data_IF_025713940470
#
_entry.id   IF_025713940470
#
_cell.length_a   1.000
_cell.length_b   1.000
_cell.length_c   1.000
_cell.angle_alpha   90.00
_cell.angle_beta   90.00
_cell.angle_gamma   90.00
#
_symmetry.space_group_name_H-M   'P 1'
#
loop_
_entity.id
_entity.type
_entity.pdbx_description
1 polymer ?
#
# COMPACT_ATOMS: atom_id res chain seq x y z
N UNK A 1 -47.05 9.58 8.50
CA UNK A 1 -46.73 9.89 7.76
C UNK A 1 -45.71 11.62 7.80
N UNK A 2 -46.59 12.72 8.04
CA UNK A 2 -46.32 14.09 8.39
C UNK A 2 -44.90 14.34 8.71
N UNK A 3 -44.92 13.52 9.84
CA UNK A 3 -44.07 13.62 11.67
C UNK A 3 -42.62 13.23 10.33
N UNK A 4 -42.61 12.01 9.40
CA UNK A 4 -41.14 11.76 8.62
C UNK A 4 -40.41 12.96 8.01
N UNK A 5 -41.59 14.28 7.62
CA UNK A 5 -40.65 15.85 7.26
C UNK A 5 -39.39 16.23 8.38
N UNK A 6 -39.74 15.71 9.62
CA UNK A 6 -39.05 16.04 10.68
C UNK A 6 -37.61 15.20 10.47
N UNK A 7 -37.87 13.66 9.84
CA UNK A 7 -36.43 12.99 9.58
C UNK A 7 -35.39 13.44 8.38
N UNK A 8 -36.20 14.32 7.62
CA UNK A 8 -35.42 14.52 6.40
C UNK A 8 -34.51 15.49 7.22
N UNK A 9 -34.59 16.67 7.67
CA UNK A 9 -33.59 17.68 8.18
C UNK A 9 -32.80 16.71 9.02
N UNK A 10 -33.02 15.79 9.61
CA UNK A 10 -32.48 14.94 10.73
C UNK A 10 -31.05 13.88 10.11
N UNK A 11 -31.55 13.50 8.64
CA UNK A 11 -30.47 12.60 7.77
C UNK A 11 -29.87 14.37 7.40
N UNK A 12 -30.21 14.96 6.65
CA UNK A 12 -29.43 15.25 5.73
C UNK A 12 -28.39 16.47 6.60
N UNK A 13 -28.71 16.82 7.87
CA UNK A 13 -27.86 17.41 9.44
C UNK A 13 -26.25 16.32 9.30
N UNK A 14 -26.98 15.36 9.19
CA UNK A 14 -25.78 13.94 9.63
C UNK A 14 -25.13 13.41 8.36
N UNK A 15 -25.85 13.17 7.26
CA UNK A 15 -25.18 12.81 6.04
C UNK A 15 -26.05 13.45 4.99
N UNK A 16 -25.45 14.54 4.31
CA UNK A 16 -26.46 14.70 2.78
C UNK A 16 -26.59 13.68 1.66
N UNK A 17 -26.32 12.36 1.68
CA UNK A 17 -26.05 12.02 0.78
C UNK A 17 -27.59 10.46 1.46
N UNK A 18 -27.48 10.70 2.62
CA UNK A 18 -29.10 9.82 3.28
C UNK A 18 -30.00 11.06 3.31
N UNK A 19 -29.65 12.24 3.05
CA UNK A 19 -31.09 12.97 3.00
C UNK A 19 -31.45 13.43 1.41
N UNK A 20 -30.35 13.30 0.44
CA UNK A 20 -30.83 12.92 -1.14
C UNK A 20 -31.60 11.67 -1.37
N UNK A 21 -30.78 10.70 -0.66
CA UNK A 21 -31.45 9.41 -0.70
C UNK A 21 -33.49 9.30 -0.23
N UNK A 22 -32.99 9.87 1.15
CA UNK A 22 -34.39 9.92 1.31
C UNK A 22 -35.22 10.57 1.09
N UNK A 23 -35.08 12.36 0.29
CA UNK A 23 -36.01 12.96 -0.33
C UNK A 23 -36.10 12.58 -2.28
N UNK A 24 -35.12 11.87 -2.52
CA UNK A 24 -35.40 11.41 -4.01
C UNK A 24 -36.66 10.00 -3.72
N UNK A 25 -36.25 9.22 -2.60
CA UNK A 25 -37.55 8.26 -2.33
C UNK A 25 -38.75 8.75 -1.94
N UNK A 26 -39.13 9.36 -1.81
CA UNK A 26 -39.91 10.14 -1.19
C UNK A 26 -40.75 10.89 -2.67
N UNK A 27 -40.24 11.55 -3.56
CA UNK A 27 -40.42 12.10 -4.31
C UNK A 27 -41.02 11.89 -5.35
N UNK A 28 -39.80 10.55 -5.76
CA UNK A 28 -40.25 9.09 -6.43
C UNK A 28 -41.95 8.42 -6.27
N UNK A 29 -41.95 8.16 -5.64
CA UNK A 29 -43.20 7.38 -4.83
C UNK A 29 -44.68 8.22 -5.26
N UNK A 30 -44.46 9.38 -4.73
CA UNK A 30 -45.66 10.29 -4.42
C UNK A 30 -45.63 10.87 -7.13
N UNK A 31 -44.76 10.62 -7.48
CA UNK A 31 -44.82 10.98 -8.56
C UNK A 31 -44.86 9.79 -10.14
N UNK A 32 -44.04 8.66 -9.35
CA UNK A 32 -44.03 7.70 -10.41
C UNK A 32 -45.09 6.26 -9.76
N UNK A 33 -46.06 6.41 -9.24
CA UNK A 33 -46.82 5.48 -7.68
C UNK A 33 -45.78 4.61 -6.96
N UNK A 34 -46.51 3.95 -6.14
CA UNK A 34 -45.40 3.40 -4.82
C UNK A 34 -44.28 2.36 -5.28
N UNK A 35 -45.36 1.85 -6.29
CA UNK A 35 -44.43 0.42 -6.90
C UNK A 35 -43.23 0.81 -7.54
N UNK A 36 -43.49 1.55 -8.58
CA UNK A 36 -42.39 2.71 -9.96
C UNK A 36 -41.40 3.27 -8.56
N UNK A 37 -42.09 3.94 -8.02
CA UNK A 37 -40.78 4.98 -6.89
C UNK A 37 -40.39 4.22 -6.36
N UNK A 38 -40.65 2.98 -5.80
CA UNK A 38 -39.69 2.08 -5.12
C UNK A 38 -38.48 1.79 -5.90
N UNK A 39 -38.84 1.02 -7.02
CA UNK A 39 -37.68 0.81 -8.22
C UNK A 39 -36.71 1.85 -8.60
N UNK A 40 -37.04 2.97 -8.56
CA UNK A 40 -36.14 4.19 -8.98
C UNK A 40 -35.46 4.58 -7.90
N UNK A 41 -35.96 4.48 -6.73
CA UNK A 41 -35.37 4.98 -5.51
C UNK A 41 -33.70 3.70 -4.94
N UNK A 42 -34.25 2.33 -5.55
CA UNK A 42 -33.23 1.87 -5.31
C UNK A 42 -32.37 1.94 -6.52
N UNK A 43 -32.38 1.70 -7.82
CA UNK A 43 -31.59 2.42 -8.49
C UNK A 43 -30.71 3.49 -8.18
N UNK A 44 -31.29 4.61 -7.99
CA UNK A 44 -30.96 5.90 -7.21
C UNK A 44 -29.54 5.75 -6.01
N UNK A 45 -29.99 4.53 -5.06
CA UNK A 45 -29.32 3.87 -4.13
C UNK A 45 -28.29 3.78 -4.28
N UNK A 46 -28.19 2.47 -5.84
CA UNK A 46 -27.19 2.23 -6.17
C UNK A 46 -25.58 3.01 -6.77
N UNK A 47 -26.79 3.75 -7.76
CA UNK A 47 -25.54 4.77 -8.00
C UNK A 47 -24.77 5.53 -6.95
N UNK A 48 -25.68 5.76 -5.98
CA UNK A 48 -25.06 6.76 -5.16
C UNK A 48 -23.55 5.85 -4.11
N UNK A 49 -24.40 4.52 -4.03
CA UNK A 49 -23.29 3.62 -3.59
C UNK A 49 -22.44 3.22 -4.46
N UNK A 50 -22.23 3.07 -5.60
CA UNK A 50 -20.90 2.93 -6.18
C UNK A 50 -20.56 4.44 -6.86
N UNK A 51 -20.92 5.48 -6.48
CA UNK A 51 -20.27 6.80 -6.65
C UNK A 51 -19.09 6.87 -5.47
N UNK A 52 -19.74 6.52 -4.32
CA UNK A 52 -18.98 6.60 -2.64
C UNK A 52 -17.76 5.27 -3.09
N UNK A 53 -18.03 4.46 -3.59
CA UNK A 53 -17.22 3.42 -3.40
C UNK A 53 -15.66 3.56 -4.89
N UNK A 54 -16.24 4.45 -5.02
CA UNK A 54 -14.93 4.50 -6.67
C UNK A 54 -13.66 5.47 -5.96
N UNK A 55 -13.48 6.02 -4.62
CA UNK A 55 -12.21 6.60 -4.49
C UNK A 55 -11.10 6.05 -3.72
N UNK A 56 -10.58 4.84 -3.70
CA UNK A 56 -9.68 4.35 -2.60
C UNK A 56 -8.46 5.70 -2.42
N UNK A 57 -8.61 6.13 -1.07
CA UNK A 57 -7.26 7.01 -0.45
C UNK A 57 -5.71 5.92 -0.47
N UNK A 58 -5.02 6.73 -1.32
CA UNK A 58 -3.53 6.45 -1.03
C UNK A 58 -2.85 7.55 -0.61
N UNK A 59 -1.86 7.43 0.40
CA UNK A 59 -1.36 8.22 1.24
C UNK A 59 0.47 7.32 1.25
N UNK A 60 1.18 8.40 1.46
CA UNK A 60 2.40 8.32 1.78
C UNK A 60 2.53 8.20 3.49
N UNK A 61 3.57 7.20 3.87
CA UNK A 61 3.22 7.34 5.58
C UNK A 61 5.17 7.99 6.22
N UNK A 62 4.81 8.29 7.06
CA UNK A 62 6.28 9.03 7.72
C UNK A 62 6.45 7.93 9.13
N UNK A 63 6.83 7.85 9.92
CA UNK A 63 7.43 7.29 10.87
C UNK A 63 7.69 8.34 12.14
N UNK A 64 6.60 7.92 13.15
CA UNK A 64 7.11 8.76 14.39
C UNK A 64 7.23 7.87 15.19
N UNK A 65 8.50 9.11 16.19
CA UNK A 65 8.38 7.72 17.38
C UNK A 65 7.80 8.33 18.48
N UNK A 66 7.84 7.63 19.54
CA UNK A 66 6.25 8.03 19.92
C UNK A 66 7.55 7.65 21.37
N UNK A 67 8.02 8.90 22.58
CA UNK A 67 8.51 8.31 23.60
C UNK A 67 7.17 8.68 24.85
N UNK A 68 6.89 7.81 24.97
CA UNK A 68 6.22 7.44 26.54
C UNK A 68 6.86 7.60 27.76
N UNK A 69 6.87 8.16 28.52
CA UNK A 69 7.89 8.21 29.65
C UNK A 69 7.46 7.35 30.07
N UNK A 70 6.30 6.47 30.50
CA UNK A 70 6.06 5.41 30.82
C UNK A 70 7.06 4.09 30.85
N UNK A 71 6.65 4.30 29.21
CA UNK A 71 7.84 2.73 28.52
C UNK A 71 9.48 2.50 28.58
N UNK A 72 9.64 1.73 28.91
CA UNK A 72 10.86 1.30 28.67
C UNK A 72 11.44 1.47 27.02
N UNK A 73 10.87 1.47 26.17
CA UNK A 73 11.19 1.15 24.95
C UNK A 73 10.02 2.15 23.71
N UNK A 74 10.80 2.63 22.83
CA UNK A 74 10.05 3.69 21.87
C UNK A 74 9.92 2.88 20.82
N UNK A 75 8.32 3.46 21.07
CA UNK A 75 7.32 2.82 19.69
C UNK A 75 7.39 3.45 18.57
N UNK A 76 7.43 2.88 17.06
CA UNK A 76 7.17 3.37 15.89
C UNK A 76 6.06 3.23 15.44
N UNK A 77 5.78 4.41 15.09
CA UNK A 77 4.37 4.08 14.62
C UNK A 77 4.02 4.68 13.18
N UNK A 78 3.88 4.16 12.09
CA UNK A 78 3.45 4.73 10.68
C UNK A 78 2.06 5.38 10.33
N UNK A 79 2.67 6.75 10.16
CA UNK A 79 1.36 7.81 10.35
C UNK A 79 1.48 8.44 8.83
N UNK A 80 0.33 9.00 8.45
CA UNK A 80 0.13 9.93 7.28
C UNK A 80 1.58 11.09 7.36
N UNK A 81 2.09 10.88 6.42
CA UNK A 81 3.66 11.46 6.37
C UNK A 81 3.44 13.18 6.85
N UNK A 82 1.99 13.80 6.15
CA UNK A 82 1.72 15.37 6.39
C UNK A 82 0.87 14.96 7.91
N UNK A 83 0.39 14.18 8.63
CA UNK A 83 -0.32 14.30 9.20
C UNK A 83 0.64 15.24 10.79
N UNK A 84 1.27 15.62 10.94
CA UNK A 84 2.19 16.14 11.78
C UNK A 84 3.62 16.62 11.32
N UNK A 85 3.98 17.73 12.01
CA UNK A 85 5.51 18.41 12.14
C UNK A 85 6.50 17.16 12.54
N UNK A 86 6.59 16.24 13.47
CA UNK A 86 7.41 15.22 13.78
C UNK A 86 7.13 13.95 13.43
N UNK A 87 6.68 13.56 12.06
CA UNK A 87 6.26 12.71 11.46
C UNK A 87 7.62 13.09 10.40
N UNK A 88 8.59 12.23 10.01
CA UNK A 88 9.96 12.30 9.00
C UNK A 88 9.62 10.72 8.45
N UNK A 89 10.15 10.68 6.72
CA UNK A 89 10.19 9.77 6.48
C UNK A 89 11.90 8.68 6.90
N UNK A 90 11.64 7.76 6.39
CA UNK A 90 12.39 6.94 6.75
C UNK A 90 13.55 6.78 5.77
N UNK A 91 15.02 6.87 6.32
CA UNK A 91 16.27 7.23 4.99
C UNK A 91 15.86 6.01 4.43
N UNK A 92 15.78 5.91 2.80
CA UNK A 92 16.22 4.92 2.08
C UNK A 92 14.56 3.48 1.84
N UNK A 93 13.75 4.03 2.75
CA UNK A 93 12.51 3.47 2.81
C UNK A 93 11.38 4.75 2.40
N UNK A 94 10.08 4.15 1.68
CA UNK A 94 9.46 4.76 1.22
C UNK A 94 8.00 3.88 1.45
N UNK A 95 6.90 4.02 2.02
CA UNK A 95 5.72 3.51 2.47
C UNK A 95 4.56 4.31 1.67
N UNK A 96 4.27 3.56 0.96
CA UNK A 96 2.09 3.69 0.56
C UNK A 96 1.56 3.64 0.87
N UNK A 97 0.74 3.95 1.86
CA UNK A 97 -0.88 3.31 2.17
C UNK A 97 -1.80 3.13 1.41
N UNK A 98 -2.60 1.88 0.94
CA UNK A 98 -4.04 2.42 0.21
C UNK A 98 -5.13 1.92 1.15
N UNK A 99 -6.31 2.71 1.28
CA UNK A 99 -7.49 2.98 1.93
C UNK A 99 -8.49 2.53 1.33
N UNK A 100 -9.13 1.90 1.47
CA UNK A 100 -10.32 1.55 0.84
C UNK A 100 -10.48 -0.03 -0.02
N UNK A 101 -11.30 -0.39 -0.43
CA UNK A 101 -11.56 -1.39 -1.37
C UNK A 101 -10.53 -1.24 -3.00
N UNK A 102 -10.08 -1.65 -3.04
CA UNK A 102 -9.63 -1.88 -4.77
C UNK A 102 -9.91 -3.11 -5.54
N UNK A 103 -10.91 -2.93 -6.62
CA UNK A 103 -11.60 -3.86 -7.61
C UNK A 103 -11.69 -3.12 -8.88
N UNK A 104 -12.04 -3.89 -9.61
CA UNK A 104 -12.48 -3.63 -11.24
C UNK A 104 -12.69 -2.67 -11.47
N UNK A 105 -13.64 -1.63 -10.38
CA UNK A 105 -14.30 -0.72 -10.67
C UNK A 105 -13.26 1.22 -10.99
N UNK A 106 -12.66 0.30 -9.66
CA UNK A 106 -11.09 1.61 -9.21
C UNK A 106 -10.17 1.59 -9.03
N UNK A 107 -9.32 0.28 -10.01
CA UNK A 107 -8.48 0.12 -10.08
C UNK A 107 -7.19 0.77 -10.69
N UNK A 108 -7.64 1.60 -11.73
CA UNK A 108 -6.71 2.55 -12.61
C UNK A 108 -6.52 3.89 -11.76
N UNK A 109 -7.61 4.62 -10.92
CA UNK A 109 -7.19 5.34 -10.28
C UNK A 109 -6.00 5.28 -8.77
N UNK A 110 -6.54 3.78 -8.40
CA UNK A 110 -5.63 3.50 -7.61
C UNK A 110 -3.99 3.78 -8.35
N UNK A 111 -3.77 2.94 -9.55
CA UNK A 111 -2.58 2.17 -10.19
C UNK A 111 -2.01 4.18 -10.41
N UNK A 112 -3.19 4.98 -10.92
CA UNK A 112 -2.76 6.39 -11.31
C UNK A 112 -1.89 6.84 -10.06
N UNK A 113 -2.96 6.90 -8.70
CA UNK A 113 -2.31 7.55 -7.52
C UNK A 113 -0.80 6.87 -7.19
N UNK A 114 -0.76 5.93 -7.36
CA UNK A 114 0.92 5.24 -6.74
C UNK A 114 1.47 5.49 -7.76
N UNK A 115 1.43 5.60 -8.81
CA UNK A 115 2.36 6.11 -10.31
C UNK A 115 2.50 7.77 -10.21
N UNK A 116 1.88 8.24 -9.48
CA UNK A 116 1.86 9.80 -9.06
C UNK A 116 2.91 10.30 -8.07
N UNK A 117 2.32 9.39 -7.23
CA UNK A 117 3.10 9.63 -5.92
C UNK A 117 4.71 9.44 -6.43
N UNK A 118 5.13 8.04 -6.40
CA UNK A 118 6.56 7.69 -7.00
C UNK A 118 6.80 8.66 -8.01
N UNK A 119 6.03 9.07 -8.71
CA UNK A 119 6.67 10.25 -9.31
C UNK A 119 7.10 11.59 -8.17
N UNK A 120 6.47 12.01 -7.74
CA UNK A 120 6.49 13.02 -6.96
C UNK A 120 7.88 12.73 -5.93
N UNK A 121 7.89 11.82 -5.14
CA UNK A 121 8.79 11.52 -4.67
C UNK A 121 10.50 11.36 -5.25
N UNK A 122 10.43 10.65 -6.63
CA UNK A 122 11.58 10.95 -7.11
C UNK A 122 12.51 12.15 -7.83
N UNK A 123 10.50 13.03 -7.80
CA UNK A 123 11.20 14.74 -8.70
C UNK A 123 12.24 15.41 -7.28
N UNK A 124 11.52 15.09 -5.77
CA UNK A 124 11.56 15.67 -4.57
C UNK A 124 13.78 15.44 -4.40
N UNK A 125 13.86 14.23 -5.27
CA UNK A 125 15.13 13.84 -4.83
C UNK A 125 16.51 14.81 -5.29
N UNK A 126 17.10 15.20 -3.54
CA UNK A 126 18.97 16.08 -3.87
C UNK A 126 19.37 15.15 -4.32
N UNK A 127 20.41 14.97 -5.10
CA UNK A 127 21.64 14.54 -5.40
C UNK A 127 22.17 13.49 -4.73
N UNK A 128 22.33 14.05 -3.30
CA UNK A 128 22.73 13.61 -1.84
C UNK A 128 22.44 12.13 -1.03
N UNK A 129 21.03 12.03 -1.64
CA UNK A 129 20.27 10.61 -1.17
C UNK A 129 20.66 9.38 -1.69
N UNK A 130 21.14 8.10 -1.28
CA UNK A 130 21.39 6.90 -1.32
C UNK A 130 20.95 6.42 -2.22
N UNK A 131 21.62 6.04 -3.55
CA UNK A 131 21.15 5.30 -4.98
C UNK A 131 19.66 4.09 -4.82
N UNK A 132 19.65 3.74 -3.50
CA UNK A 132 19.10 2.57 -3.21
C UNK A 132 17.81 2.91 -2.24
N UNK A 133 16.73 3.20 -3.28
CA UNK A 133 15.29 2.88 -2.44
C UNK A 133 14.13 1.98 -2.27
N UNK A 134 13.77 1.69 -1.22
CA UNK A 134 13.18 0.38 -1.09
C UNK A 134 11.36 0.69 -0.88
N UNK A 135 10.71 0.51 -2.05
CA UNK A 135 8.97 0.66 -1.90
C UNK A 135 8.44 -0.36 -1.02
N UNK A 136 7.71 0.21 0.02
CA UNK A 136 6.30 -0.88 0.68
C UNK A 136 5.25 -0.15 0.50
N UNK A 137 4.67 -1.50 0.14
CA UNK A 137 2.83 -1.12 -0.55
C UNK A 137 2.07 -1.65 0.77
N UNK A 138 1.78 -0.89 1.97
CA UNK A 138 1.12 -1.44 2.86
C UNK A 138 -0.61 -1.25 2.24
N UNK A 139 -1.12 -2.46 2.31
CA UNK A 139 -2.45 -3.19 2.05
C UNK A 139 -3.32 -2.91 3.40
N UNK A 140 -2.76 -2.84 4.39
CA UNK A 140 -3.54 -2.91 5.43
C UNK A 140 -5.03 -2.57 6.37
N UNK A 141 -4.89 -1.31 5.50
CA UNK A 141 -6.39 -0.44 5.05
C UNK A 141 -7.30 -0.68 3.96
N UNK A 142 -6.87 -2.21 3.07
CA UNK A 142 -7.72 -2.65 2.11
C UNK A 142 -8.20 -3.94 2.33
N UNK A 143 -9.63 -3.74 2.80
CA UNK A 143 -9.98 -4.93 3.50
C UNK A 143 -10.06 -6.06 2.30
N UNK A 144 -10.42 -5.74 1.46
CA UNK A 144 -10.38 -6.43 0.04
C UNK A 144 -9.52 -6.21 -1.27
N UNK A 145 -9.59 -7.10 -2.08
CA UNK A 145 -8.79 -6.53 -3.74
C UNK A 145 -9.27 -7.64 -4.81
N UNK A 146 -9.52 -7.14 -5.69
CA UNK A 146 -9.98 -8.29 -6.69
C UNK A 146 -8.57 -9.10 -7.79
N UNK A 147 -9.38 -9.60 -8.78
CA UNK A 147 -8.16 -10.34 -9.67
C UNK A 147 -7.93 -9.49 -10.38
N UNK A 148 -8.54 -8.39 -10.75
CA UNK A 148 -8.41 -7.43 -12.01
C UNK A 148 -7.50 -6.67 -11.25
N UNK A 149 -7.75 -6.07 -10.06
CA UNK A 149 -6.47 -4.90 -9.22
C UNK A 149 -4.95 -5.53 -9.24
N UNK A 150 -5.48 -6.49 -8.43
CA UNK A 150 -4.51 -7.34 -8.04
C UNK A 150 -3.38 -7.46 -9.95
N UNK A 151 -3.78 -7.65 -10.99
CA UNK A 151 -2.86 -8.27 -11.98
C UNK A 151 -2.36 -6.98 -12.56
N UNK A 152 -2.91 -5.84 -12.81
CA UNK A 152 -2.55 -4.13 -13.06
C UNK A 152 -1.50 -4.04 -11.50
N UNK A 153 -1.89 -3.99 -10.04
CA UNK A 153 -0.95 -4.00 -9.16
C UNK A 153 0.48 -4.11 -9.57
N UNK A 154 0.21 -5.98 -9.76
CA UNK A 154 1.57 -6.74 -10.16
C UNK A 154 2.61 -6.09 -11.19
N UNK A 155 1.73 -5.50 -12.45
CA UNK A 155 2.38 -5.19 -13.62
C UNK A 155 2.81 -3.79 -12.84
N UNK A 156 2.24 -3.02 -12.46
CA UNK A 156 3.59 -1.85 -11.30
C UNK A 156 4.19 -2.34 -10.26
N UNK A 157 4.27 -3.04 -9.53
CA UNK A 157 5.60 -3.97 -8.97
C UNK A 157 6.79 -4.24 -9.49
N UNK A 158 6.35 -5.16 -10.45
CA UNK A 158 6.99 -5.69 -11.56
C UNK A 158 7.82 -4.35 -12.45
N UNK A 159 7.44 -3.40 -12.40
CA UNK A 159 7.82 -2.30 -13.48
C UNK A 159 9.12 -1.78 -12.85
N UNK A 160 9.38 -1.80 -11.29
CA UNK A 160 10.66 -1.49 -10.31
C UNK A 160 11.73 -2.75 -10.31
N UNK A 161 11.83 -3.46 -11.53
CA UNK A 161 12.57 -4.59 -10.80
C UNK A 161 14.38 -4.38 -10.12
N UNK A 162 15.10 -2.85 -9.76
CA UNK A 162 15.80 -2.99 -9.02
C UNK A 162 15.16 -2.43 -7.81
N UNK A 163 14.31 -1.76 -7.62
CA UNK A 163 13.78 -1.84 -5.93
C UNK A 163 13.02 -2.50 -5.55
N UNK A 164 12.93 -3.75 -4.74
CA UNK A 164 12.01 -4.75 -4.83
C UNK A 164 11.23 -3.95 -3.94
N UNK A 165 9.53 -4.18 -4.56
CA UNK A 165 8.69 -3.51 -3.88
C UNK A 165 7.91 -4.78 -2.91
N UNK A 166 8.20 -4.21 -1.47
CA UNK A 166 7.68 -5.26 -0.52
C UNK A 166 6.11 -4.74 -0.03
N UNK A 167 5.26 -5.63 0.23
CA UNK A 167 3.77 -5.57 0.44
C UNK A 167 3.79 -6.19 1.47
N UNK A 168 3.14 -5.00 2.59
CA UNK A 168 3.09 -5.52 3.85
C UNK A 168 1.04 -5.50 4.12
N UNK A 169 0.78 -6.72 4.23
CA UNK A 169 -0.76 -6.87 3.95
C UNK A 169 -1.21 -7.72 5.60
N UNK A 170 -1.87 -7.32 6.24
CA UNK A 170 -2.40 -7.91 7.46
C UNK A 170 -3.84 -8.68 7.27
N UNK A 171 -3.88 -9.08 5.94
CA UNK A 171 -5.58 -9.26 5.53
C UNK A 171 -5.26 -10.94 4.82
N UNK A 172 -6.20 -11.63 5.68
CA UNK A 172 -6.33 -12.99 4.67
C UNK A 172 -6.75 -12.60 3.44
N UNK A 173 -7.83 -12.13 2.95
CA UNK A 173 -8.17 -12.19 1.55
C UNK A 173 -7.29 -11.39 0.61
N UNK A 174 -6.89 -9.79 1.31
CA UNK A 174 -5.44 -9.28 -0.04
C UNK A 174 -4.44 -10.30 -0.02
N UNK A 175 -3.79 -10.62 0.47
CA UNK A 175 -2.87 -11.83 0.85
C UNK A 175 -3.29 -13.09 -0.11
N UNK A 176 -4.38 -13.52 -0.10
CA UNK A 176 -4.56 -14.92 -0.60
C UNK A 176 -4.83 -14.27 -2.34
N UNK A 177 -5.32 -12.83 -2.52
CA UNK A 177 -5.59 -12.88 -3.98
C UNK A 177 -4.05 -12.52 -4.69
N UNK A 178 -3.34 -12.43 -4.10
CA UNK A 178 -1.96 -11.62 -4.16
C UNK A 178 -1.20 -12.94 -4.73
N UNK A 179 -1.28 -14.10 -3.59
CA UNK A 179 -0.64 -15.26 -4.48
C UNK A 179 -1.28 -15.93 -5.06
N UNK A 180 -2.54 -15.99 -5.38
CA UNK A 180 -3.48 -16.55 -6.34
C UNK A 180 -3.02 -15.71 -7.87
N UNK A 181 -2.37 -14.45 -8.11
CA UNK A 181 -2.12 -14.03 -8.92
C UNK A 181 -0.67 -13.94 -8.97
N UNK A 182 0.02 -14.88 -8.33
CA UNK A 182 1.11 -14.95 -8.89
C UNK A 182 2.24 -14.14 -8.16
N UNK A 183 1.63 -13.14 -7.04
CA UNK A 183 2.75 -12.20 -6.52
C UNK A 183 3.57 -13.27 -5.84
N UNK A 184 4.99 -12.83 -5.11
CA UNK A 184 5.62 -13.93 -4.67
C UNK A 184 5.66 -13.93 -3.06
N UNK A 185 5.04 -14.92 -2.58
CA UNK A 185 5.14 -14.83 -0.87
C UNK A 185 6.85 -14.18 -0.45
N UNK A 186 7.79 -14.34 -0.94
CA UNK A 186 8.80 -13.71 0.01
C UNK A 186 8.84 -12.32 -0.25
N UNK A 187 7.81 -11.63 -1.19
CA UNK A 187 7.72 -10.19 -1.26
C UNK A 187 6.29 -9.74 -0.53
N UNK A 188 5.79 -10.59 0.31
CA UNK A 188 4.71 -10.58 1.51
C UNK A 188 5.27 -10.18 2.74
N UNK A 189 4.82 -9.24 3.92
CA UNK A 189 5.13 -9.13 4.91
C UNK A 189 3.90 -8.92 5.53
N UNK A 190 3.68 -9.19 6.88
CA UNK A 190 2.66 -9.34 8.15
C UNK A 190 2.73 -7.70 8.21
N UNK A 191 3.15 -7.25 8.36
CA UNK A 191 3.47 -5.47 8.90
C UNK A 191 4.79 -4.64 8.45
N UNK A 192 4.74 -3.44 8.33
CA UNK A 192 5.74 -2.44 7.66
C UNK A 192 6.98 -2.38 8.32
N UNK A 193 6.71 -2.89 9.80
CA UNK A 193 7.81 -3.73 10.47
C UNK A 193 8.94 -4.59 10.31
N UNK A 194 7.99 -5.45 9.76
CA UNK A 194 8.85 -6.72 9.28
C UNK A 194 9.71 -6.34 8.23
N UNK A 195 8.90 -5.92 7.02
CA UNK A 195 9.34 -5.32 5.68
C UNK A 195 10.45 -4.55 5.73
N UNK A 196 10.53 -3.68 6.65
CA UNK A 196 11.70 -2.56 6.81
C UNK A 196 12.71 -3.26 7.76
N UNK A 197 12.47 -4.45 8.49
CA UNK A 197 13.54 -5.31 9.17
C UNK A 197 14.50 -6.06 7.81
N UNK A 198 13.49 -6.87 7.05
CA UNK A 198 14.06 -7.34 6.00
C UNK A 198 14.78 -6.51 4.86
N UNK A 199 14.35 -5.28 4.77
CA UNK A 199 15.41 -4.31 4.11
C UNK A 199 16.61 -3.70 4.52
N UNK A 200 16.36 -3.50 5.84
CA UNK A 200 17.68 -3.24 6.91
C UNK A 200 18.97 -4.63 6.73
N UNK A 201 18.51 -5.84 6.85
CA UNK A 201 18.81 -7.00 6.80
C UNK A 201 19.48 -7.27 4.76
N UNK A 202 18.89 -7.11 4.05
CA UNK A 202 19.27 -6.96 2.65
C UNK A 202 20.46 -5.39 2.35
N UNK A 203 20.34 -4.58 3.07
CA UNK A 203 21.43 -3.59 2.86
C UNK A 203 22.62 -3.98 3.55
N UNK A 204 22.53 -4.48 4.75
CA UNK A 204 23.35 -5.11 5.42
C UNK A 204 24.25 -6.11 5.06
N UNK A 205 23.70 -7.03 4.06
CA UNK A 205 24.54 -8.07 3.26
C UNK A 205 25.02 -7.37 2.19
N UNK A 206 24.32 -6.73 1.09
CA UNK A 206 25.27 -5.82 0.27
C UNK A 206 26.50 -5.17 0.84
N UNK A 207 26.12 -4.29 1.72
CA UNK A 207 27.89 -3.39 2.40
C UNK A 207 28.72 -4.31 3.07
N UNK A 208 28.10 -5.40 3.68
CA UNK A 208 29.16 -6.79 3.68
C UNK A 208 30.08 -7.53 2.57
N UNK A 209 29.32 -7.92 1.03
CA UNK A 209 29.44 -8.07 0.06
C UNK A 209 30.24 -7.32 -0.64
N UNK A 210 30.31 -5.83 -0.57
CA UNK A 210 31.11 -4.83 -1.36
C UNK A 210 32.30 -4.87 -0.03
N UNK A 211 32.36 -5.28 1.00
CA UNK A 211 33.21 -4.84 2.35
C UNK A 211 34.24 -5.51 2.00
N UNK A 212 34.01 -7.31 1.53
CA UNK A 212 35.24 -8.20 1.46
C UNK A 212 35.92 -8.33 0.22
N UNK A 213 37.17 -8.51 0.97
CA UNK A 213 38.43 -8.22 -0.36
C UNK A 213 38.31 -9.51 -0.85
N UNK A 214 38.56 -9.19 -2.59
CA UNK A 214 38.66 -10.50 -3.58
C UNK A 214 39.59 -11.58 -2.90
N UNK A 215 39.58 -12.30 -2.29
CA UNK A 215 40.21 -13.28 -1.74
C UNK A 215 40.09 -14.83 -2.81
N UNK A 216 39.29 -14.69 -4.15
CA UNK A 216 38.71 -16.39 -4.10
C UNK A 216 39.71 -16.32 -5.83
N UNK A 217 40.59 -15.41 -6.25
CA UNK A 217 40.64 -15.42 -7.62
C UNK A 217 42.14 -15.45 -7.32
N UNK A 218 42.58 -16.31 -6.71
CA UNK A 218 44.30 -16.63 -6.31
C UNK A 218 44.27 -18.63 -6.35
N UNK A 219 43.44 -18.82 -7.31
CA UNK A 219 43.35 -20.49 -8.01
C UNK A 219 44.96 -21.01 -7.71
N UNK A 220 45.28 -21.78 -7.03
CA UNK A 220 45.85 -23.05 -6.88
C UNK A 220 46.27 -23.43 -8.86
N UNK A 221 47.11 -23.33 -9.10
CA UNK A 221 47.58 -23.54 -10.59
C UNK A 221 48.26 -25.40 -10.29
N UNK A 222 46.86 -26.18 -9.64
CA UNK A 222 47.96 -27.23 -9.64
C UNK A 222 48.71 -27.91 -11.14
N UNK A 223 49.39 -27.36 -11.34
CA UNK A 223 49.79 -27.88 -12.79
C UNK A 223 51.81 -27.38 -12.67
N UNK A 224 52.44 -28.18 -11.29
CA UNK A 224 53.91 -28.11 -11.53
C UNK A 224 54.44 -29.56 -10.61
N UNK A 225 54.74 -30.85 -11.92
CA UNK A 225 54.92 -31.46 -11.22
C UNK A 225 56.16 -32.06 -10.73
N UNK A 226 57.06 -31.19 -10.73
CA UNK A 226 58.55 -31.05 -10.78
C UNK A 226 59.02 -30.68 -8.96
N UNK A 227 58.39 -30.89 -7.93
CA UNK A 227 58.89 -30.97 -6.83
C UNK A 227 58.41 -32.49 -5.58
N UNK A 228 59.21 -33.40 -6.07
CA UNK A 228 59.11 -34.50 -4.87
C UNK A 228 60.48 -35.30 -5.18
N UNK A 229 61.21 -34.46 -5.25
CA UNK A 229 62.92 -35.11 -5.17
C UNK A 229 63.51 -34.29 -4.13
N UNK A 230 63.73 -34.70 -2.66
CA UNK A 230 64.65 -34.38 -2.23
C UNK A 230 64.41 -34.06 -0.59
N UNK A 231 64.10 -35.66 -0.58
CA UNK A 231 64.34 -36.18 1.23
C UNK A 231 65.21 -37.21 1.33
N UNK A 232 66.10 -37.65 1.96
CA UNK A 232 67.13 -38.84 1.61
C UNK A 232 68.15 -38.97 0.94
#
# INVERSE_FOLDING_TARGET
>A
MFLQIHDFKKFYKKSKVDGIIWISTFIFTIILDIDYGLYASIGVSLLILINRHSEPRIVELGMKKIKDSEKRYEEELWVELNASSETCRKEGLIVFRVIGVVDFTNYEIAIKALKKLREEVNCKRHEDEEEHFFFVLDLSCSPQIDQTAVKYLKIWLDTAPHYPFLVATPGSQPDRMLLRCGVKESTLFSTIGEADRRISLQKLIISREKSLPNYINQGYNEDDPEKGKNVL
#
